data_IF_364610702821
#
_entry.id   IF_364610702821
#
_cell.length_a   1.000
_cell.length_b   1.000
_cell.length_c   1.000
_cell.angle_alpha   90.00
_cell.angle_beta   90.00
_cell.angle_gamma   90.00
#
_symmetry.space_group_name_H-M   'P 1'
#
loop_
_entity.id
_entity.type
_entity.pdbx_description
1 polymer ?
#
# COMPACT_ATOMS: atom_id res chain seq x y z
N UNK A 1 -17.13 -24.68 17.57
CA UNK A 1 -16.08 -24.71 16.17
C UNK A 1 -16.81 -23.92 14.99
N UNK A 2 -16.60 -22.04 15.20
CA UNK A 2 -17.12 -21.60 14.30
C UNK A 2 -16.26 -21.10 13.56
N UNK A 3 -16.40 -21.25 12.30
CA UNK A 3 -15.92 -20.99 11.01
C UNK A 3 -15.88 -19.65 10.93
N UNK A 4 -14.94 -18.85 10.78
CA UNK A 4 -14.88 -17.24 10.68
C UNK A 4 -14.50 -17.37 9.31
N UNK A 5 -15.94 -16.56 8.36
CA UNK A 5 -15.50 -16.40 7.14
C UNK A 5 -14.14 -15.67 6.94
N UNK A 6 -13.60 -16.50 6.18
CA UNK A 6 -12.09 -15.78 5.26
C UNK A 6 -12.92 -14.94 4.47
N UNK A 7 -12.88 -13.58 5.07
CA UNK A 7 -13.18 -12.65 4.29
C UNK A 7 -12.00 -12.18 3.08
N UNK A 8 -11.97 -13.31 1.79
CA UNK A 8 -11.55 -12.69 0.82
C UNK A 8 -11.66 -11.36 0.40
N UNK A 9 -10.78 -10.33 0.07
CA UNK A 9 -11.69 -9.28 -0.48
C UNK A 9 -11.71 -9.72 -2.38
N UNK A 10 -12.60 -10.70 -2.25
CA UNK A 10 -13.56 -10.62 -3.44
C UNK A 10 -14.06 -9.62 -3.71
N UNK A 11 -13.47 -8.80 -4.19
CA UNK A 11 -14.30 -7.59 -4.94
C UNK A 11 -15.90 -8.48 -5.40
N UNK A 12 -16.74 -8.64 -5.03
CA UNK A 12 -18.29 -8.78 -5.42
C UNK A 12 -18.35 -7.68 -5.76
N UNK A 13 -18.22 -8.14 -7.01
CA UNK A 13 -18.84 -6.86 -8.11
C UNK A 13 -20.62 -7.17 -7.92
N UNK A 14 -20.58 -6.33 -6.99
CA UNK A 14 -22.32 -5.78 -6.73
C UNK A 14 -22.60 -5.24 -7.57
N UNK A 15 -23.55 -6.30 -8.41
CA UNK A 15 -24.54 -5.61 -9.26
C UNK A 15 -24.18 -4.77 -9.75
N UNK A 16 -23.49 -4.48 -11.41
CA UNK A 16 -23.48 -3.52 -12.07
C UNK A 16 -24.97 -2.90 -12.65
N UNK A 17 -25.41 -1.85 -11.61
CA UNK A 17 -26.88 -1.44 -12.22
C UNK A 17 -26.79 0.11 -13.49
N UNK A 18 -27.04 -0.75 -14.42
CA UNK A 18 -27.24 0.06 -15.61
C UNK A 18 -28.87 1.10 -15.26
N UNK A 19 -28.29 2.07 -15.23
CA UNK A 19 -29.16 3.21 -14.92
C UNK A 19 -29.42 3.73 -16.37
N UNK A 20 -30.40 3.27 -17.38
CA UNK A 20 -30.95 4.09 -18.36
C UNK A 20 -31.43 5.39 -18.19
N UNK A 21 -31.43 6.19 -18.22
CA UNK A 21 -31.27 7.71 -18.59
C UNK A 21 -32.64 7.76 -19.96
N UNK A 22 -33.76 7.95 -20.39
CA UNK A 22 -34.72 7.88 -21.24
C UNK A 22 -34.20 9.16 -21.98
N UNK A 23 -34.33 9.17 -23.29
CA UNK A 23 -34.08 10.16 -24.46
C UNK A 23 -32.60 10.02 -25.14
N UNK A 24 -32.54 9.61 -26.55
CA UNK A 24 -31.80 9.80 -27.33
C UNK A 24 -29.91 10.12 -27.55
N UNK A 25 -29.40 9.76 -26.68
CA UNK A 25 -27.83 9.51 -25.97
C UNK A 25 -27.71 8.20 -25.31
N UNK A 26 -27.35 7.49 -26.37
CA UNK A 26 -27.27 5.53 -25.24
C UNK A 26 -26.04 5.45 -24.38
N UNK A 27 -25.53 6.36 -23.26
CA UNK A 27 -24.70 6.40 -22.41
C UNK A 27 -25.24 5.78 -21.48
N UNK A 28 -24.44 4.24 -21.37
CA UNK A 28 -24.92 3.56 -20.28
C UNK A 28 -23.87 4.04 -18.93
N UNK A 29 -24.76 4.78 -18.24
CA UNK A 29 -23.83 5.20 -16.73
C UNK A 29 -23.86 4.01 -16.12
N UNK A 30 -22.63 3.32 -16.07
CA UNK A 30 -21.98 2.46 -15.39
C UNK A 30 -21.50 2.99 -13.71
N UNK A 31 -22.30 2.57 -12.89
CA UNK A 31 -21.82 2.58 -11.06
C UNK A 31 -20.88 2.17 -10.64
N UNK A 32 -19.50 2.51 -10.77
CA UNK A 32 -18.48 1.93 -9.99
C UNK A 32 -18.12 2.09 -8.78
N UNK A 33 -19.29 2.12 -8.25
CA UNK A 33 -19.08 2.42 -6.58
C UNK A 33 -19.00 1.11 -5.55
N UNK A 34 -18.11 0.60 -5.26
CA UNK A 34 -17.84 -0.11 -4.13
C UNK A 34 -17.69 -0.22 -2.69
N UNK A 35 -17.05 -1.50 -2.10
CA UNK A 35 -17.44 -1.18 -0.98
C UNK A 35 -15.23 -2.20 -0.69
N UNK A 36 -15.04 -1.66 0.45
CA UNK A 36 -13.79 -2.28 0.86
C UNK A 36 -13.94 -2.25 2.13
N UNK A 37 -14.47 -3.76 2.87
CA UNK A 37 -15.02 -3.97 3.80
C UNK A 37 -16.20 -2.82 4.47
N UNK A 38 -15.77 -2.15 5.26
CA UNK A 38 -16.67 -0.80 5.64
C UNK A 38 -16.46 0.47 4.84
N UNK A 39 -15.34 0.83 4.17
CA UNK A 39 -15.23 1.87 3.37
C UNK A 39 -15.68 1.59 2.04
N UNK A 40 -16.70 2.42 1.72
CA UNK A 40 -17.23 3.22 0.34
C UNK A 40 -16.21 3.52 -0.29
N UNK A 41 -16.31 3.20 -1.77
CA UNK A 41 -15.66 4.00 -2.58
C UNK A 41 -16.44 4.15 -4.20
N UNK A 42 -16.32 5.35 -4.48
CA UNK A 42 -16.76 5.66 -5.67
C UNK A 42 -16.39 5.09 -6.54
N UNK A 43 -15.06 4.02 -6.67
CA UNK A 43 -14.59 2.89 -8.09
C UNK A 43 -13.84 2.22 -7.38
N UNK A 44 -13.42 0.42 -8.10
CA UNK A 44 -12.83 0.06 -7.57
C UNK A 44 -11.11 0.13 -7.48
N UNK A 45 -10.30 0.88 -8.46
CA UNK A 45 -9.54 0.89 -8.51
C UNK A 45 -8.92 2.28 -7.25
N UNK A 46 -7.88 1.92 -7.25
CA UNK A 46 -7.00 2.34 -6.09
C UNK A 46 -5.29 2.89 -6.68
N UNK A 47 -4.51 3.54 -6.63
CA UNK A 47 -3.42 3.95 -6.52
C UNK A 47 -2.65 3.19 -5.58
N UNK A 48 -1.04 2.19 -6.38
CA UNK A 48 -0.52 1.31 -5.17
C UNK A 48 0.37 2.45 -4.27
N UNK A 49 0.75 1.95 -2.85
CA UNK A 49 1.72 2.71 -2.50
C UNK A 49 3.04 2.55 -3.34
N UNK A 50 3.99 3.72 -3.37
CA UNK A 50 4.71 4.15 -4.16
C UNK A 50 4.97 4.41 -5.66
N UNK A 51 3.91 4.13 -6.36
CA UNK A 51 3.18 4.41 -7.86
C UNK A 51 2.74 5.86 -8.12
N UNK A 52 2.40 6.53 -7.03
CA UNK A 52 1.90 8.07 -7.11
C UNK A 52 2.13 8.84 -6.47
N UNK A 53 3.65 8.66 -5.64
CA UNK A 53 3.91 9.51 -4.35
C UNK A 53 2.10 10.09 -3.43
N UNK A 54 2.24 11.51 -3.11
CA UNK A 54 0.90 11.83 -2.59
C UNK A 54 0.17 12.65 -4.01
N UNK A 55 -0.07 11.68 -4.83
CA UNK A 55 -0.75 12.42 -6.11
C UNK A 55 -0.66 13.67 -7.00
N UNK A 56 0.15 14.04 -6.46
CA UNK A 56 0.07 15.32 -7.10
C UNK A 56 0.41 15.68 -8.40
N UNK A 57 1.55 14.96 -8.75
CA UNK A 57 1.69 14.63 -10.02
C UNK A 57 1.03 14.16 -11.09
N UNK A 58 0.43 12.64 -11.01
CA UNK A 58 -1.07 12.30 -11.05
C UNK A 58 -1.90 13.38 -11.48
N UNK A 59 -2.21 14.34 -10.25
CA UNK A 59 -3.41 14.98 -10.65
C UNK A 59 -3.42 15.97 -11.62
N UNK A 60 -2.07 16.63 -12.50
CA UNK A 60 -2.21 17.19 -13.65
C UNK A 60 -2.55 16.65 -14.76
N UNK A 61 -3.15 14.61 -14.86
CA UNK A 61 -3.34 13.76 -15.93
C UNK A 61 -4.95 13.29 -15.66
N UNK A 62 -5.16 13.33 -14.51
CA UNK A 62 -6.08 13.15 -13.78
C UNK A 62 -7.04 14.01 -12.71
N UNK A 63 -8.90 13.46 -12.77
CA UNK A 63 -9.11 13.91 -11.40
C UNK A 63 -9.17 12.39 -10.21
N UNK A 64 -8.35 13.46 -9.65
CA UNK A 64 -8.04 12.21 -8.18
C UNK A 64 -9.43 11.68 -7.54
N UNK A 65 -10.80 12.43 -7.86
CA UNK A 65 -11.71 11.87 -7.24
C UNK A 65 -12.12 10.70 -8.05
N UNK A 66 -11.60 10.76 -9.47
CA UNK A 66 -12.59 9.30 -10.32
C UNK A 66 -12.19 8.23 -9.75
N UNK A 67 -10.57 7.65 -9.03
CA UNK A 67 -10.66 6.61 -8.42
C UNK A 67 -11.16 6.52 -7.32
N UNK A 68 -11.15 5.53 -6.58
CA UNK A 68 -11.07 4.79 -5.05
C UNK A 68 -10.71 6.08 -3.99
N UNK A 69 -9.26 5.52 -4.27
CA UNK A 69 -8.29 6.33 -3.36
C UNK A 69 -6.92 6.41 -3.97
N UNK A 70 -6.13 7.45 -3.45
CA UNK A 70 -4.78 7.80 -3.34
C UNK A 70 -4.22 6.45 -2.51
N UNK A 71 -3.22 5.74 -2.07
CA UNK A 71 -2.97 5.26 -1.55
C UNK A 71 -1.23 5.60 -1.64
N UNK A 72 -0.53 6.41 -0.66
CA UNK A 72 0.39 7.53 -0.32
C UNK A 72 1.42 6.55 -0.55
N UNK A 73 2.94 7.11 -0.76
CA UNK A 73 4.28 6.33 -0.58
C UNK A 73 4.65 6.34 1.04
N UNK A 74 4.75 4.97 1.64
CA UNK A 74 4.93 4.91 2.68
C UNK A 74 6.06 6.08 3.22
N UNK A 75 5.29 6.14 4.36
CA UNK A 75 5.77 7.69 5.38
C UNK A 75 6.49 6.90 6.86
N UNK A 76 7.97 7.23 6.88
CA UNK A 76 8.63 6.91 8.31
C UNK A 76 8.39 7.80 8.78
N UNK A 77 8.84 7.82 10.43
CA UNK A 77 9.04 8.45 11.10
C UNK A 77 9.75 10.02 10.77
N UNK A 78 10.86 9.59 10.78
CA UNK A 78 12.06 10.46 10.35
C UNK A 78 11.95 10.71 8.84
N UNK A 79 13.31 12.05 8.25
CA UNK A 79 12.79 11.95 7.16
C UNK A 79 13.95 10.89 6.41
N UNK A 80 13.52 10.56 5.23
CA UNK A 80 14.87 9.71 4.32
C UNK A 80 15.52 9.89 3.62
N UNK A 81 16.31 9.88 3.17
CA UNK A 81 17.68 10.20 1.29
C UNK A 81 16.69 8.95 0.53
N UNK A 82 16.95 7.68 0.83
CA UNK A 82 16.71 6.54 0.35
C UNK A 82 18.41 6.05 0.10
N UNK A 83 18.41 5.38 -0.90
CA UNK A 83 19.50 4.17 -1.30
C UNK A 83 20.27 5.31 -2.47
N UNK A 84 21.22 4.85 -2.06
CA UNK A 84 22.54 5.78 -3.71
C UNK A 84 21.51 4.96 -4.96
N UNK A 85 21.70 5.85 -6.08
CA UNK A 85 21.55 5.47 -7.39
C UNK A 85 22.97 4.93 -7.93
N UNK A 86 22.61 4.11 -9.28
CA UNK A 86 21.15 3.47 -9.44
C UNK A 86 20.11 2.91 -8.76
N UNK A 87 18.92 3.18 -8.67
CA UNK A 87 17.92 2.93 -7.78
C UNK A 87 16.88 2.02 -8.68
N UNK A 88 16.55 2.12 -9.79
CA UNK A 88 15.70 1.46 -11.00
C UNK A 88 16.56 0.99 -12.36
N UNK A 89 16.03 -0.03 -12.74
CA UNK A 89 16.26 -0.66 -13.60
C UNK A 89 15.63 -1.45 -14.46
N UNK A 90 15.40 -1.39 -15.20
CA UNK A 90 14.34 -2.20 -16.42
C UNK A 90 14.98 -3.62 -16.47
N UNK A 91 13.25 -4.35 -16.71
CA UNK A 91 13.38 -5.85 -16.93
C UNK A 91 12.41 -6.41 -17.94
N UNK A 92 12.62 -7.62 -18.87
CA UNK A 92 12.25 -7.87 -20.23
C UNK A 92 11.13 -7.95 -19.76
N UNK A 93 10.00 -8.00 -18.88
CA UNK A 93 9.02 -7.96 -18.39
C UNK A 93 8.36 -7.36 -17.16
N UNK A 94 9.23 -6.13 -16.42
CA UNK A 94 8.96 -5.30 -15.34
C UNK A 94 9.92 -4.68 -15.33
N UNK A 95 10.37 -4.20 -13.88
CA UNK A 95 11.28 -3.44 -13.37
C UNK A 95 11.49 -3.43 -11.88
N UNK A 96 12.97 -3.45 -11.72
CA UNK A 96 13.42 -3.15 -10.34
C UNK A 96 13.79 -2.04 -9.75
N UNK A 97 13.36 -2.27 -8.25
CA UNK A 97 13.53 -0.57 -7.39
C UNK A 97 14.26 -0.78 -6.53
N UNK A 98 14.52 -0.04 -5.79
CA UNK A 98 15.51 0.01 -4.88
C UNK A 98 15.45 1.60 -3.94
N UNK A 99 14.30 1.81 -4.12
CA UNK A 99 14.30 3.19 -3.84
C UNK A 99 14.38 3.51 -2.14
N UNK A 100 14.46 2.75 -1.49
CA UNK A 100 14.71 2.64 -0.08
C UNK A 100 14.04 3.60 1.04
N UNK A 101 12.24 3.61 0.65
CA UNK A 101 11.99 4.61 1.44
C UNK A 101 12.21 5.85 1.44
N UNK A 102 12.10 6.42 0.70
CA UNK A 102 12.62 8.15 0.32
C UNK A 102 11.55 8.82 1.01
N UNK A 103 11.70 9.65 1.80
CA UNK A 103 10.56 10.62 1.90
C UNK A 103 10.49 11.92 3.45
N UNK A 104 10.08 11.81 3.74
CA UNK A 104 10.13 13.86 4.13
C UNK A 104 9.94 13.29 5.72
N UNK A 105 9.42 12.15 6.24
CA UNK A 105 8.96 11.63 7.67
C UNK A 105 7.34 12.54 7.97
N UNK A 106 7.07 12.03 8.85
CA UNK A 106 5.58 12.34 9.06
C UNK A 106 5.02 13.41 9.45
N UNK A 107 5.83 14.18 10.02
CA UNK A 107 5.80 15.83 10.34
C UNK A 107 5.33 16.53 9.09
N UNK A 108 6.46 16.69 8.26
CA UNK A 108 6.65 17.08 7.08
C UNK A 108 5.43 16.58 6.00
N UNK A 109 5.14 15.42 6.25
CA UNK A 109 3.92 14.59 4.94
C UNK A 109 3.02 15.36 5.97
N UNK A 110 2.50 15.20 6.98
CA UNK A 110 1.42 16.47 7.47
C UNK A 110 0.89 17.63 7.19
N UNK A 111 2.07 18.41 7.04
CA UNK A 111 2.58 20.00 6.85
C UNK A 111 1.54 20.25 5.10
N UNK A 112 2.56 19.30 4.56
CA UNK A 112 2.49 19.60 3.53
C UNK A 112 1.62 18.58 2.27
N UNK A 113 1.82 17.47 2.49
CA UNK A 113 1.40 16.56 1.03
C UNK A 113 -0.50 15.69 1.88
N UNK A 114 0.30 15.99 2.88
CA UNK A 114 -1.65 15.27 3.72
C UNK A 114 -2.64 16.82 3.65
N UNK A 115 -1.90 18.02 3.71
CA UNK A 115 -3.08 19.34 3.56
C UNK A 115 -2.88 19.26 2.28
N UNK A 116 -2.06 19.29 1.04
CA UNK A 116 -2.63 19.57 0.06
C UNK A 116 -3.90 18.35 -1.01
N UNK A 117 -3.78 17.19 -0.09
CA UNK A 117 -4.48 16.17 -0.35
C UNK A 117 -5.78 16.82 0.32
N UNK A 118 -6.07 17.04 1.44
CA UNK A 118 -7.27 17.44 2.42
C UNK A 118 -7.91 18.99 0.92
N UNK A 119 -6.70 19.90 0.83
CA UNK A 119 -7.79 20.98 0.00
C UNK A 119 -8.28 20.61 -1.38
N UNK A 120 -7.51 19.19 -1.94
CA UNK A 120 -8.10 18.89 -3.18
C UNK A 120 -9.32 17.87 -2.69
N UNK A 121 -9.72 17.52 -2.01
CA UNK A 121 -10.59 16.72 -1.35
C UNK A 121 -10.02 14.98 -1.77
N UNK A 122 -8.97 14.94 -2.17
CA UNK A 122 -8.78 13.53 -2.49
C UNK A 122 -8.74 12.37 -1.28
N UNK A 123 -9.28 11.48 -1.66
CA UNK A 123 -9.86 10.08 -0.47
C UNK A 123 -8.42 9.55 -0.22
N UNK A 124 -7.83 9.96 0.80
CA UNK A 124 -6.35 9.17 0.91
C UNK A 124 -6.57 7.81 2.00
N UNK A 125 -5.62 6.85 1.50
CA UNK A 125 -4.85 5.85 2.39
C UNK A 125 -3.52 6.33 2.97
N UNK A 126 -3.57 6.44 4.10
CA UNK A 126 -2.03 6.85 4.29
C UNK A 126 -1.26 5.59 4.49
N UNK A 127 0.17 5.08 3.75
CA UNK A 127 0.89 4.11 3.77
C UNK A 127 2.01 4.57 4.68
N UNK A 128 2.25 3.78 5.78
CA UNK A 128 3.18 4.04 6.73
C UNK A 128 4.02 2.70 6.77
N UNK A 129 5.40 2.89 7.33
CA UNK A 129 6.22 1.70 7.57
C UNK A 129 7.33 1.97 8.75
N UNK A 130 8.05 1.57 9.46
CA UNK A 130 8.81 1.46 10.41
C UNK A 130 9.98 0.92 10.64
N UNK A 131 10.95 1.45 11.35
CA UNK A 131 12.25 0.04 11.32
C UNK A 131 11.77 -0.75 12.72
N UNK A 132 10.75 -0.59 13.52
CA UNK A 132 10.50 -1.36 14.90
C UNK A 132 8.88 -1.02 15.12
N UNK A 133 8.23 -2.26 15.86
CA UNK A 133 6.56 -1.78 15.90
C UNK A 133 6.16 -0.61 16.78
N UNK A 134 7.49 0.20 17.43
CA UNK A 134 7.28 1.53 18.40
C UNK A 134 7.33 2.33 17.19
N UNK A 135 7.87 2.41 16.42
CA UNK A 135 8.18 3.52 14.81
C UNK A 135 6.58 3.32 14.68
N UNK A 136 6.33 2.35 14.19
CA UNK A 136 4.38 2.13 14.01
C UNK A 136 3.51 2.69 14.40
N UNK A 137 3.83 2.56 15.97
CA UNK A 137 2.66 3.10 17.10
C UNK A 137 2.83 4.30 16.75
N UNK A 138 3.82 5.07 17.01
CA UNK A 138 4.36 6.63 17.31
C UNK A 138 3.84 7.18 15.74
N UNK A 139 3.54 6.35 14.28
CA UNK A 139 3.25 7.19 13.32
C UNK A 139 2.11 7.34 13.04
N UNK A 140 1.29 6.45 13.52
CA UNK A 140 -0.07 5.89 13.99
C UNK A 140 -1.01 6.94 15.18
N UNK A 141 0.06 7.37 15.95
CA UNK A 141 -0.11 8.25 16.88
C UNK A 141 -0.67 9.85 16.19
N UNK A 142 0.11 9.53 15.36
CA UNK A 142 0.29 11.37 14.76
C UNK A 142 -1.08 11.52 13.73
N UNK A 143 -1.23 10.41 12.96
CA UNK A 143 -2.61 9.85 12.00
C UNK A 143 -3.73 9.68 12.83
N UNK A 144 -4.16 9.69 14.18
CA UNK A 144 -5.02 9.80 14.73
C UNK A 144 -6.13 10.75 14.83
N UNK A 145 -6.00 11.82 14.50
CA UNK A 145 -6.49 13.49 14.40
C UNK A 145 -6.02 13.85 13.34
N UNK A 146 -6.09 13.12 12.22
CA UNK A 146 -5.80 13.79 10.79
C UNK A 146 -7.38 14.52 9.82
N UNK A 147 -6.69 15.35 8.91
CA UNK A 147 -8.19 15.46 7.98
C UNK A 147 -8.90 14.40 7.76
N UNK A 148 -10.11 14.78 7.64
CA UNK A 148 -11.69 13.86 7.03
C UNK A 148 -11.29 13.37 5.72
N UNK A 149 -10.21 13.64 5.02
CA UNK A 149 -9.81 12.66 3.31
C UNK A 149 -9.24 11.75 3.87
N UNK A 150 -8.84 11.12 5.08
CA UNK A 150 -7.97 10.28 5.46
C UNK A 150 -9.22 9.14 5.42
N UNK A 151 -9.04 8.35 4.55
CA UNK A 151 -10.26 7.02 4.81
C UNK A 151 -9.65 5.63 5.16
N UNK A 152 -8.19 5.07 5.46
CA UNK A 152 -8.19 4.51 5.90
C UNK A 152 -6.34 4.34 5.89
N UNK A 153 -5.46 3.36 6.75
CA UNK A 153 -4.06 3.06 7.20
C UNK A 153 -3.44 1.91 6.06
N UNK A 154 -2.52 2.44 5.60
CA UNK A 154 -1.82 0.96 5.10
C UNK A 154 -0.52 0.34 5.77
N UNK A 155 -0.36 -0.31 6.70
CA UNK A 155 0.53 -0.69 7.30
C UNK A 155 1.56 -1.66 6.26
N UNK A 156 2.64 -1.28 6.02
CA UNK A 156 3.52 -1.77 5.30
C UNK A 156 4.96 -2.82 6.38
N UNK A 157 4.49 -3.42 6.39
CA UNK A 157 5.15 -4.79 6.98
C UNK A 157 5.82 -5.07 6.42
N UNK A 158 5.89 -5.15 4.71
CA UNK A 158 6.72 -6.00 3.59
C UNK A 158 8.15 -5.11 3.49
N UNK A 159 8.66 -4.06 4.18
CA UNK A 159 9.75 -3.45 3.59
C UNK A 159 10.97 -3.93 4.01
N UNK A 160 11.55 -4.88 3.09
CA UNK A 160 13.04 -5.42 3.48
C UNK A 160 14.34 -4.32 3.98
N UNK A 161 13.95 -3.00 4.26
CA UNK A 161 15.07 -2.04 4.50
C UNK A 161 15.28 -1.82 6.05
N UNK A 162 14.45 -2.39 6.67
CA UNK A 162 15.48 -2.27 8.25
C UNK A 162 16.22 -2.94 8.63
N UNK A 163 17.03 -2.44 9.66
CA UNK A 163 18.82 -2.03 9.68
C UNK A 163 19.22 -3.79 10.66
N UNK A 164 18.20 -4.92 10.40
CA UNK A 164 18.67 -6.09 11.26
C UNK A 164 17.97 -7.12 9.96
N UNK A 165 19.14 -6.86 9.04
CA UNK A 165 20.13 -7.85 8.20
C UNK A 165 18.74 -9.23 8.16
N UNK A 166 17.54 -8.34 7.11
CA UNK A 166 16.10 -9.42 6.50
C UNK A 166 15.49 -10.12 7.24
N UNK A 167 15.32 -9.51 8.56
CA UNK A 167 13.90 -9.78 9.29
C UNK A 167 13.08 -8.83 8.81
N UNK A 168 12.38 -9.04 7.87
CA UNK A 168 11.04 -8.37 7.31
C UNK A 168 9.79 -8.73 8.42
N UNK A 169 9.27 -7.59 9.23
CA UNK A 169 8.03 -7.96 9.81
C UNK A 169 7.22 -8.80 9.29
N UNK A 170 6.60 -9.20 7.78
CA UNK A 170 5.92 -9.93 6.93
C UNK A 170 6.70 -11.23 6.97
N UNK A 171 7.52 -11.47 7.35
CA UNK A 171 8.22 -12.74 7.20
C UNK A 171 7.54 -13.70 8.39
N UNK A 172 7.17 -13.30 9.49
CA UNK A 172 7.02 -13.95 10.43
C UNK A 172 5.43 -13.33 11.23
N UNK A 173 4.61 -14.43 11.40
CA UNK A 173 3.04 -14.25 11.65
C UNK A 173 3.52 -12.93 13.31
N UNK A 174 4.42 -13.86 14.55
CA UNK A 174 4.06 -12.76 14.93
C UNK A 174 4.65 -11.82 15.40
N UNK A 175 5.51 -11.77 14.57
CA UNK A 175 6.47 -9.76 13.94
C UNK A 175 5.06 -8.79 13.80
N UNK A 176 4.29 -9.72 12.52
CA UNK A 176 3.35 -8.79 11.30
C UNK A 176 1.95 -8.54 12.71
N UNK A 177 1.84 -9.94 13.62
CA UNK A 177 0.68 -9.28 14.24
C UNK A 177 1.08 -8.38 15.59
N UNK A 178 2.10 -8.15 15.78
CA UNK A 178 2.15 -7.05 17.18
C UNK A 178 2.37 -5.36 16.09
N UNK A 179 2.96 -5.79 15.08
CA UNK A 179 2.95 -4.48 14.37
C UNK A 179 1.51 -3.77 14.23
N UNK A 180 0.47 -4.88 13.85
CA UNK A 180 -0.53 -4.35 13.43
C UNK A 180 -2.11 -4.57 14.68
N UNK A 181 -1.29 -5.14 15.85
CA UNK A 181 -1.76 -4.77 17.41
C UNK A 181 -1.62 -3.47 17.84
N UNK A 182 -0.13 -3.10 17.47
CA UNK A 182 0.00 -1.69 17.99
C UNK A 182 -0.73 -0.13 17.81
N UNK A 183 -0.17 -0.57 16.33
CA UNK A 183 -1.17 0.35 15.01
C UNK A 183 -2.04 0.41 15.77
N UNK A 184 -3.21 -0.24 15.40
CA UNK A 184 -4.80 -0.54 16.59
C UNK A 184 -5.13 -0.55 17.44
N UNK A 185 -4.47 -0.71 18.17
CA UNK A 185 -4.03 0.03 19.73
C UNK A 185 -4.51 1.67 19.70
N UNK A 186 -3.27 2.25 18.65
CA UNK A 186 -3.33 2.98 19.23
C UNK A 186 -4.10 4.48 17.99
N UNK A 187 -4.40 3.90 17.32
CA UNK A 187 -6.06 4.78 15.79
C UNK A 187 -7.27 4.49 17.05
N UNK A 188 -7.42 3.36 17.41
CA UNK A 188 -8.63 2.28 18.17
C UNK A 188 -9.43 2.44 17.00
N UNK A 189 -10.85 2.77 16.45
CA UNK A 189 -11.50 2.39 15.45
C UNK A 189 -11.78 3.40 14.55
N UNK A 190 -11.04 4.47 14.37
CA UNK A 190 -11.09 5.78 13.96
C UNK A 190 -10.75 5.52 12.15
N UNK A 191 -9.54 4.39 11.62
CA UNK A 191 -9.58 4.22 10.40
C UNK A 191 -9.41 2.73 10.40
N UNK A 192 -10.24 2.14 9.00
CA UNK A 192 -9.65 0.33 8.70
C UNK A 192 -8.25 0.45 8.45
N UNK A 193 -7.66 -0.73 8.82
CA UNK A 193 -6.36 -0.73 8.99
C UNK A 193 -6.27 -2.03 7.72
N UNK A 194 -5.23 -1.42 6.46
CA UNK A 194 -4.49 -2.76 5.61
C UNK A 194 -3.31 -3.25 5.64
N UNK A 195 -3.25 -4.19 5.80
CA UNK A 195 -1.73 -4.99 5.75
C UNK A 195 -1.31 -5.03 4.63
N UNK A 196 0.20 -4.43 4.13
CA UNK A 196 0.29 -4.89 2.76
C UNK A 196 1.80 -5.89 3.69
N UNK A 197 1.29 -6.72 2.63
CA UNK A 197 1.98 -8.31 2.27
C UNK A 197 2.99 -8.60 1.43
N UNK A 198 4.03 -9.42 1.99
CA UNK A 198 5.37 -9.24 0.87
C UNK A 198 4.60 -10.29 0.70
N UNK A 199 5.05 -11.08 -0.92
CA UNK A 199 5.54 -12.19 -1.57
C UNK A 199 6.70 -13.36 -0.82
N UNK A 200 7.45 -12.74 -0.42
CA UNK A 200 8.85 -13.56 -0.42
C UNK A 200 8.95 -13.75 0.97
N UNK A 201 7.78 -14.86 1.03
CA UNK A 201 7.18 -15.70 2.40
C UNK A 201 6.86 -16.98 1.74
N UNK A 202 7.27 -18.34 2.67
CA UNK A 202 6.90 -19.65 2.30
C UNK A 202 5.20 -19.74 1.89
N UNK A 203 4.54 -19.81 3.43
CA UNK A 203 3.66 -19.26 3.71
C UNK A 203 2.90 -17.69 4.27
N UNK A 204 2.07 -17.24 3.12
CA UNK A 204 1.57 -15.77 3.02
C UNK A 204 0.22 -15.71 4.00
N UNK A 205 -0.14 -17.55 4.00
CA UNK A 205 -1.68 -17.37 5.14
C UNK A 205 -1.71 -17.42 5.79
N UNK A 206 -0.43 -17.86 6.79
CA UNK A 206 -0.18 -17.52 8.20
C UNK A 206 -0.11 -16.20 8.36
N UNK A 207 0.69 -16.09 7.69
CA UNK A 207 0.25 -13.88 8.18
C UNK A 207 -0.28 -13.18 7.82
N UNK A 208 -1.29 -13.82 6.78
CA UNK A 208 -2.56 -13.18 6.61
C UNK A 208 -3.75 -12.92 7.56
N UNK A 209 -3.72 -14.49 8.04
CA UNK A 209 -4.63 -15.00 9.52
C UNK A 209 -3.47 -14.26 10.51
N UNK A 210 -2.74 -13.90 10.79
CA UNK A 210 -1.96 -12.96 11.97
C UNK A 210 -2.53 -11.98 12.49
N UNK A 211 -2.36 -11.23 10.80
CA UNK A 211 -2.72 -9.76 10.74
C UNK A 211 -4.48 -9.45 10.87
N UNK A 212 -5.17 -10.18 10.96
CA UNK A 212 -6.56 -10.41 10.60
C UNK A 212 -6.72 -10.33 12.13
N UNK A 213 -6.00 -11.49 12.87
CA UNK A 213 -6.25 -11.38 14.25
C UNK A 213 -5.87 -10.43 15.36
N UNK A 214 -4.96 -9.77 14.73
CA UNK A 214 -4.07 -8.48 15.44
C UNK A 214 -5.41 -7.65 14.72
N UNK A 215 -6.60 -7.74 14.22
CA UNK A 215 -7.47 -6.34 14.35
C UNK A 215 -7.25 -5.71 12.46
N UNK A 216 -6.62 -6.12 11.97
CA UNK A 216 -6.22 -5.66 10.45
C UNK A 216 -7.89 -5.55 9.76
N UNK A 217 -8.06 -4.72 9.37
CA UNK A 217 -9.45 -4.86 8.26
C UNK A 217 -9.60 -5.62 6.84
N UNK A 218 -8.34 -5.70 6.39
CA UNK A 218 -7.83 -6.53 5.12
C UNK A 218 -6.73 -6.50 4.83
N UNK A 219 -6.22 -7.10 3.97
CA UNK A 219 -4.68 -7.10 3.24
C UNK A 219 -4.76 -6.34 2.01
N UNK A 220 -3.51 -5.97 1.97
CA UNK A 220 -2.75 -5.76 0.67
C UNK A 220 -1.98 -6.60 0.17
N UNK A 221 -2.39 -7.02 -1.46
CA UNK A 221 -1.58 -8.36 -1.63
C UNK A 221 -0.78 -7.87 -2.99
N UNK A 222 -0.05 -7.79 -3.07
CA UNK A 222 1.54 -7.86 -2.74
C UNK A 222 2.57 -7.31 -3.04
N UNK A 223 3.32 -6.63 -2.27
CA UNK A 223 4.41 -5.89 -2.23
C UNK A 223 5.42 -6.40 -3.48
N UNK A 224 6.53 -5.61 -3.72
CA UNK A 224 7.24 -6.10 -4.90
C UNK A 224 8.13 -7.50 -4.22
N UNK A 225 8.31 -8.36 -5.34
CA UNK A 225 9.31 -9.39 -5.32
C UNK A 225 10.61 -9.24 -5.28
N UNK A 226 11.37 -9.65 -4.32
CA UNK A 226 13.30 -9.74 -4.23
C UNK A 226 13.70 -10.43 -5.73
N UNK A 227 14.47 -9.57 -6.23
CA UNK A 227 15.35 -9.79 -7.31
C UNK A 227 16.29 -8.93 -7.83
N UNK A 228 17.26 -9.60 -8.95
CA UNK A 228 18.55 -8.77 -8.94
C UNK A 228 18.56 -8.85 -10.90
N UNK A 229 19.20 -7.90 -11.11
CA UNK A 229 20.28 -7.71 -12.35
C UNK A 229 21.40 -7.71 -12.65
N UNK A 230 22.01 -8.36 -13.49
CA UNK A 230 23.43 -8.01 -13.67
C UNK A 230 23.39 -7.46 -14.88
N UNK A 231 24.02 -6.02 -15.13
CA UNK A 231 25.02 -5.68 -16.15
C UNK A 231 26.17 -7.06 -16.55
N UNK A 232 25.94 -7.41 -17.51
CA UNK A 232 26.45 -8.43 -18.12
C UNK A 232 28.25 -7.68 -18.87
N UNK A 233 27.66 -6.20 -19.78
CA UNK A 233 28.88 -5.52 -19.77
C UNK A 233 29.47 -5.00 -18.78
N UNK A 234 29.29 -5.00 -17.78
CA UNK A 234 29.76 -4.40 -16.54
C UNK A 234 30.09 -5.05 -15.70
N UNK A 235 30.21 -6.33 -15.48
CA UNK A 235 30.18 -7.33 -14.81
C UNK A 235 29.56 -6.79 -13.60
N UNK A 236 28.56 -5.91 -13.18
CA UNK A 236 28.75 -5.46 -11.96
C UNK A 236 26.92 -5.70 -11.41
N UNK A 237 26.08 -6.08 -10.37
CA UNK A 237 24.55 -5.30 -10.26
C UNK A 237 24.22 -4.04 -10.90
N UNK A 238 22.98 -3.65 -11.48
CA UNK A 238 22.84 -3.12 -12.18
C UNK A 238 22.47 -1.89 -10.96
N UNK A 239 21.69 -2.75 -9.99
CA UNK A 239 21.38 -1.67 -8.72
C UNK A 239 22.31 -1.19 -7.78
N UNK A 240 22.79 0.20 -7.59
CA UNK A 240 23.89 0.07 -6.15
C UNK A 240 23.71 -0.47 -5.09
N UNK A 241 22.15 -0.74 -4.58
CA UNK A 241 22.03 -1.92 -3.52
C UNK A 241 21.68 -3.09 -4.15
N UNK A 242 22.26 -3.52 -4.98
CA UNK A 242 22.45 -4.88 -5.84
C UNK A 242 21.11 -5.51 -5.96
N UNK A 243 20.13 -5.67 -4.54
CA UNK A 243 19.18 -6.48 -5.05
C UNK A 243 17.84 -5.13 -5.16
N UNK A 244 16.62 -5.59 -5.88
CA UNK A 244 15.28 -4.52 -5.60
C UNK A 244 14.48 -5.32 -6.04
N UNK A 245 13.16 -5.03 -5.62
CA UNK A 245 11.95 -5.42 -5.85
C UNK A 245 11.25 -5.48 -6.99
N UNK A 246 11.42 -6.23 -7.37
CA UNK A 246 10.41 -6.84 -9.23
C UNK A 246 9.25 -6.52 -9.68
N UNK A 247 8.40 -5.55 -10.25
CA UNK A 247 7.29 -5.13 -10.09
C UNK A 247 6.92 -5.26 -12.07
N UNK A 248 5.74 -5.47 -11.97
CA UNK A 248 5.18 -5.04 -13.51
C UNK A 248 4.49 -6.34 -13.54
N UNK A 249 4.22 -6.45 -15.39
CA UNK A 249 3.16 -8.04 -15.95
C UNK A 249 4.39 -9.12 -15.08
N UNK A 250 5.42 -9.35 -15.22
CA UNK A 250 6.27 -10.54 -14.79
C UNK A 250 5.68 -10.79 -13.18
N UNK A 251 5.48 -10.25 -12.60
CA UNK A 251 4.77 -10.71 -11.37
C UNK A 251 3.04 -10.90 -10.92
N UNK A 252 2.62 -10.49 -12.10
CA UNK A 252 1.12 -10.33 -11.90
C UNK A 252 0.46 -11.95 -11.41
N UNK A 253 0.81 -12.60 -12.01
CA UNK A 253 0.30 -14.28 -12.13
C UNK A 253 0.98 -15.01 -10.36
N UNK A 254 2.09 -14.48 -9.84
CA UNK A 254 2.05 -14.05 -8.10
C UNK A 254 1.75 -14.03 -7.31
N UNK A 255 1.00 -12.30 -7.72
CA UNK A 255 0.27 -11.44 -6.91
C UNK A 255 -1.45 -12.37 -6.81
N UNK A 256 -1.61 -12.91 -8.32
CA UNK A 256 -2.86 -13.57 -8.04
C UNK A 256 -3.35 -14.81 -7.73
N UNK A 257 -1.79 -15.57 -7.49
CA UNK A 257 -2.01 -16.65 -6.73
C UNK A 257 -1.88 -16.15 -5.18
N UNK A 258 -1.14 -15.34 -4.86
CA UNK A 258 -0.70 -15.07 -3.31
C UNK A 258 -2.20 -14.14 -2.52
#
# INVERSE_FOLDING_TARGET
>A
MRLVPLVWAYIEMTTMRIISKGNSDRGLEVDLSTKLGQLELPAPSLSASGCAASGKELSQFMNLADIGAIVTKSILLEPRSGRATPRMAETPSGMLNSIGLQGPGIDQFIEDDLKWLEKNQVRTIVSIAGNNAEEFGRIAGKLRKVGENVVGIEVNISCPNVANRGLVFACQPESAHEVISIVRRTIGGSYPIFAKLSPDVTDIVSIAKAVVDAGASGVSVINTLLGMVIDTQLMKPALAGVTGGLSGPAIRPVSVRA
#
